data_IF_519292959839
#
_entry.id   IF_519292959839
#
_cell.length_a   1.000
_cell.length_b   1.000
_cell.length_c   1.000
_cell.angle_alpha   90.00
_cell.angle_beta   90.00
_cell.angle_gamma   90.00
#
_symmetry.space_group_name_H-M   'P 1'
#
loop_
_entity.id
_entity.type
_entity.pdbx_description
1 polymer ?
#
# COMPACT_ATOMS: atom_id res chain seq x y z
N UNK A 1 -5.93 -21.06 5.63
CA UNK A 1 -4.78 -21.03 4.09
C UNK A 1 -3.30 -20.02 4.24
N UNK A 2 -2.52 -20.65 3.51
CA UNK A 2 -0.99 -19.65 3.69
C UNK A 2 -1.40 -18.31 3.17
N UNK A 3 -0.77 -17.39 4.28
CA UNK A 3 -1.05 -15.87 3.43
C UNK A 3 0.25 -15.54 1.96
N UNK A 4 1.48 -16.28 2.43
CA UNK A 4 2.44 -15.89 1.19
C UNK A 4 1.89 -16.46 -0.01
N UNK A 5 1.05 -17.51 -0.10
CA UNK A 5 0.39 -18.15 -1.01
C UNK A 5 -0.73 -17.09 -2.19
N UNK A 6 -1.07 -16.57 -1.16
CA UNK A 6 -2.14 -15.43 -1.61
C UNK A 6 -1.65 -14.31 -2.42
N UNK A 7 -0.66 -13.77 -1.64
CA UNK A 7 0.18 -12.59 -2.12
C UNK A 7 0.96 -12.75 -3.57
N UNK A 8 1.49 -13.94 -3.38
CA UNK A 8 2.18 -13.90 -4.85
C UNK A 8 0.96 -14.33 -5.91
N UNK A 9 -0.09 -14.93 -5.44
CA UNK A 9 -1.06 -15.03 -6.43
C UNK A 9 -1.92 -13.98 -7.14
N UNK A 10 -2.09 -12.86 -6.24
CA UNK A 10 -2.37 -11.35 -6.67
C UNK A 10 -2.09 -10.93 -7.53
N UNK A 11 -0.23 -10.85 -7.58
CA UNK A 11 1.14 -10.25 -8.18
C UNK A 11 0.96 -11.22 -9.43
N UNK A 12 0.57 -11.91 -9.22
CA UNK A 12 0.66 -13.18 -10.73
C UNK A 12 -0.63 -12.96 -11.32
N UNK A 13 -2.20 -13.00 -10.68
CA UNK A 13 -3.02 -12.45 -11.47
C UNK A 13 -2.87 -11.07 -11.77
N UNK A 14 -2.35 -9.91 -11.63
CA UNK A 14 -1.93 -8.71 -12.37
C UNK A 14 -1.23 -8.95 -13.08
N UNK A 15 -0.40 -9.57 -13.32
CA UNK A 15 0.77 -10.32 -14.74
C UNK A 15 -0.08 -10.71 -15.58
N UNK A 16 -1.10 -11.22 -15.34
CA UNK A 16 -1.71 -12.36 -16.27
C UNK A 16 -3.20 -11.70 -17.08
N UNK A 17 -3.33 -10.93 -16.20
CA UNK A 17 -4.82 -9.25 -16.94
C UNK A 17 -4.30 -9.44 -18.17
N UNK A 18 -4.95 -9.69 -19.43
CA UNK A 18 -5.01 -9.13 -20.66
C UNK A 18 -5.61 -8.03 -21.00
N UNK A 19 -6.62 -7.63 -19.98
CA UNK A 19 -7.92 -6.47 -20.15
C UNK A 19 -8.20 -5.51 -18.94
N UNK A 20 -8.92 -5.29 -18.75
CA UNK A 20 -9.28 -4.02 -17.77
C UNK A 20 -11.10 -5.09 -17.06
N UNK A 21 -11.29 -5.84 -17.93
CA UNK A 21 -12.76 -6.68 -17.71
C UNK A 21 -12.10 -7.92 -16.44
N UNK A 22 -10.99 -8.63 -17.03
CA UNK A 22 -10.60 -9.54 -15.94
C UNK A 22 -10.18 -8.75 -14.81
N UNK A 23 -9.33 -7.37 -14.54
CA UNK A 23 -8.82 -7.00 -13.51
C UNK A 23 -10.47 -6.94 -12.76
N UNK A 24 -11.03 -6.34 -13.13
CA UNK A 24 -12.58 -5.57 -12.35
C UNK A 24 -13.73 -7.30 -11.83
N UNK A 25 -13.51 -8.33 -12.60
CA UNK A 25 -14.01 -9.73 -12.24
C UNK A 25 -13.60 -10.40 -10.93
N UNK A 26 -11.92 -10.31 -10.99
CA UNK A 26 -11.20 -10.76 -9.99
C UNK A 26 -11.32 -9.97 -9.07
N UNK A 27 -11.28 -8.75 -8.48
CA UNK A 27 -11.67 -7.59 -7.34
C UNK A 27 -13.10 -7.97 -6.78
N UNK A 28 -13.95 -8.21 -7.71
CA UNK A 28 -15.47 -8.29 -7.28
C UNK A 28 -15.42 -9.42 -5.95
N UNK A 29 -14.61 -10.75 -5.59
CA UNK A 29 -14.43 -11.75 -5.33
C UNK A 29 -14.01 -11.04 -3.81
N UNK A 30 -13.62 -9.68 -3.49
CA UNK A 30 -12.90 -9.25 -2.41
C UNK A 30 -13.57 -8.12 -1.41
N UNK A 31 -14.82 -7.78 -2.25
CA UNK A 31 -15.48 -7.18 -1.38
C UNK A 31 -15.48 -7.45 -0.03
N UNK A 32 -15.76 -6.30 1.14
CA UNK A 32 -15.34 -6.72 2.51
C UNK A 32 -13.81 -7.06 2.75
N UNK A 33 -13.04 -7.15 2.23
CA UNK A 33 -11.30 -7.48 2.57
C UNK A 33 -11.07 -5.61 2.56
N UNK A 34 -9.78 -5.58 3.45
CA UNK A 34 -8.74 -4.76 3.95
C UNK A 34 -7.90 -4.69 2.97
N UNK A 35 -7.68 -3.23 2.33
CA UNK A 35 -6.31 -3.23 1.14
C UNK A 35 -5.70 -2.03 1.45
N UNK A 36 -4.08 -2.38 1.23
CA UNK A 36 -3.06 -1.21 0.64
C UNK A 36 -2.61 -0.92 -0.31
N UNK A 37 -3.44 0.18 -0.97
CA UNK A 37 -2.93 1.09 -2.19
C UNK A 37 -1.26 1.28 -1.95
N UNK A 38 -0.51 1.34 -2.67
CA UNK A 38 0.78 2.22 -2.16
C UNK A 38 1.45 2.66 -3.81
N UNK A 39 1.51 3.95 -3.18
CA UNK A 39 2.81 4.39 -4.30
C UNK A 39 4.27 4.72 -3.75
N UNK A 40 5.23 4.03 -4.10
CA UNK A 40 6.88 4.48 -3.28
C UNK A 40 7.59 5.37 -4.55
N UNK A 41 8.13 6.03 -3.80
CA UNK A 41 9.06 6.73 -4.55
C UNK A 41 10.29 6.96 -4.00
N UNK A 42 11.56 6.39 -4.50
CA UNK A 42 12.91 6.07 -3.84
C UNK A 42 13.68 7.56 -4.41
N UNK A 43 14.50 7.93 -3.98
CA UNK A 43 14.99 9.24 -3.86
C UNK A 43 16.66 9.24 -3.54
N UNK A 44 18.00 9.32 -3.97
CA UNK A 44 19.09 9.07 -3.07
C UNK A 44 18.82 10.95 -2.32
N UNK A 45 19.71 10.80 -1.40
CA UNK A 45 20.56 11.77 -0.38
C UNK A 45 21.74 12.02 -1.19
N UNK A 46 21.91 13.18 -0.30
CA UNK A 46 23.49 14.00 -0.72
C UNK A 46 24.62 13.17 -0.11
N UNK A 47 24.17 12.02 1.09
CA UNK A 47 25.25 11.17 1.37
C UNK A 47 25.12 10.09 0.59
N UNK A 48 27.07 9.27 0.49
CA UNK A 48 26.92 7.99 -0.32
C UNK A 48 26.11 6.90 0.44
N UNK A 49 25.04 6.52 -0.57
CA UNK A 49 24.47 5.20 -0.67
C UNK A 49 23.49 4.93 0.70
N UNK A 50 23.09 6.78 0.84
CA UNK A 50 21.46 6.61 1.63
C UNK A 50 20.59 6.87 1.00
N UNK A 51 19.47 6.40 0.71
CA UNK A 51 17.87 6.84 -0.13
C UNK A 51 17.06 7.21 1.11
N UNK A 52 16.18 8.05 0.56
CA UNK A 52 14.91 8.34 1.12
C UNK A 52 13.69 7.56 0.35
N UNK A 53 12.95 6.53 1.00
CA UNK A 53 11.67 6.39 0.04
C UNK A 53 10.80 6.70 1.36
N UNK A 54 9.92 7.52 0.01
CA UNK A 54 8.64 8.29 0.26
C UNK A 54 7.60 7.12 -0.18
N UNK A 55 6.60 6.95 0.84
CA UNK A 55 5.07 6.37 0.17
C UNK A 55 4.10 6.45 0.67
N UNK A 56 3.35 7.09 -0.35
CA UNK A 56 1.86 7.06 0.23
C UNK A 56 0.98 5.83 0.01
N UNK A 57 0.03 4.93 1.32
CA UNK A 57 -0.96 4.39 1.43
C UNK A 57 -2.33 5.09 1.43
N UNK A 58 -2.64 4.28 0.31
CA UNK A 58 -4.48 4.46 0.95
C UNK A 58 -4.76 3.09 1.34
N UNK A 59 -5.32 2.87 2.92
CA UNK A 59 -5.89 1.98 3.44
C UNK A 59 -7.17 1.78 3.37
N UNK A 60 -8.12 0.92 3.17
CA UNK A 60 -9.46 0.84 3.39
C UNK A 60 -10.25 -0.24 2.72
N UNK A 61 -11.15 -0.49 3.16
CA UNK A 61 -12.19 -2.15 3.07
C UNK A 61 -12.87 -1.56 1.44
N UNK A 62 -12.80 -2.60 0.56
CA UNK A 62 -13.15 -2.85 -0.51
C UNK A 62 -14.80 -2.96 -0.75
N UNK A 63 -15.62 -1.86 -0.79
CA UNK A 63 -17.39 -1.44 -0.70
C UNK A 63 -17.53 -1.97 -2.15
N UNK A 64 -17.20 -1.67 -3.32
CA UNK A 64 -17.82 -2.09 -4.55
C UNK A 64 -16.59 -1.69 -5.15
N UNK A 65 -16.48 -2.52 -6.40
CA UNK A 65 -15.60 -2.11 -7.78
C UNK A 65 -16.79 -1.19 -8.94
N UNK A 66 -16.80 -0.02 -8.89
CA UNK A 66 -16.99 1.27 -9.59
C UNK A 66 -16.39 1.12 -11.37
N UNK A 67 -17.36 1.79 -11.49
CA UNK A 67 -17.41 1.41 -13.60
C UNK A 67 -16.86 2.58 -13.84
N UNK A 68 -17.00 3.70 -13.92
CA UNK A 68 -16.32 4.98 -14.66
C UNK A 68 -16.15 5.86 -13.26
N UNK A 69 -14.50 6.56 -12.75
CA UNK A 69 -13.61 5.70 -13.58
C UNK A 69 -13.77 4.08 -13.17
N UNK A 70 -13.33 2.85 -14.02
CA UNK A 70 -13.01 1.56 -13.21
C UNK A 70 -12.34 1.91 -12.06
N UNK A 71 -12.63 1.46 -11.04
CA UNK A 71 -11.54 1.12 -9.80
C UNK A 71 -12.59 0.32 -8.76
N UNK A 72 -11.58 0.96 -7.48
CA UNK A 72 -12.35 0.54 -6.14
C UNK A 72 -12.92 1.44 -5.71
N UNK A 73 -14.02 1.05 -4.93
CA UNK A 73 -15.23 1.77 -3.86
C UNK A 73 -14.40 1.65 -2.52
N UNK A 74 -13.60 2.23 -1.84
CA UNK A 74 -13.25 2.39 -0.60
C UNK A 74 -14.12 2.45 0.28
N UNK A 75 -14.26 2.01 1.60
CA UNK A 75 -15.02 2.71 2.59
C UNK A 75 -13.77 2.40 3.76
N UNK A 76 -13.80 3.62 4.85
CA UNK A 76 -13.01 3.43 6.24
C UNK A 76 -11.98 4.04 5.52
N UNK A 77 -11.75 4.60 5.14
CA UNK A 77 -10.24 4.85 3.79
C UNK A 77 -9.34 5.78 5.22
N UNK A 78 -8.28 5.42 5.30
CA UNK A 78 -7.12 6.00 6.37
C UNK A 78 -6.12 6.53 4.71
N UNK A 79 -5.50 7.30 4.85
CA UNK A 79 -4.28 7.90 4.14
C UNK A 79 -3.38 8.10 4.96
N UNK A 80 -1.94 7.40 4.47
CA UNK A 80 -1.09 7.32 5.19
C UNK A 80 0.01 8.12 4.48
N UNK A 81 1.12 8.19 5.14
CA UNK A 81 2.31 8.93 4.46
C UNK A 81 3.68 7.52 5.25
N UNK A 82 4.58 7.04 4.58
CA UNK A 82 5.60 6.56 4.89
C UNK A 82 6.31 6.83 4.92
N UNK A 83 8.00 7.83 5.29
CA UNK A 83 9.25 7.57 5.56
C UNK A 83 10.07 6.93 5.35
N UNK A 84 10.60 5.81 5.06
CA UNK A 84 11.36 6.02 5.47
C UNK A 84 13.30 5.93 4.60
N UNK A 85 14.74 5.58 5.86
CA UNK A 85 15.95 6.34 5.42
C UNK A 85 16.52 5.49 5.40
N UNK A 86 17.02 4.64 4.14
CA UNK A 86 17.46 3.35 3.96
C UNK A 86 19.26 3.94 3.87
N UNK A 87 19.98 2.87 4.17
CA UNK A 87 20.92 2.93 4.39
C UNK A 87 21.44 1.56 3.43
N UNK A 88 22.41 1.77 2.55
CA UNK A 88 22.97 0.40 1.05
C UNK A 88 23.27 0.77 -0.07
N UNK A 89 23.04 -0.28 -1.22
CA UNK A 89 23.91 0.20 -2.48
C UNK A 89 22.86 -0.40 -3.18
N UNK A 90 22.15 0.57 -4.19
CA UNK A 90 20.54 0.50 -4.89
C UNK A 90 20.48 -0.25 -5.90
N UNK A 91 21.89 -0.92 -6.20
CA UNK A 91 22.63 -1.75 -7.53
C UNK A 91 23.30 -2.77 -7.37
N UNK A 92 23.52 -3.61 -5.33
CA UNK A 92 23.91 -4.30 -5.43
C UNK A 92 22.93 -5.31 -5.49
N UNK A 93 23.09 -6.35 -5.84
CA UNK A 93 22.42 -8.00 -6.48
C UNK A 93 21.94 -8.17 -4.96
N UNK A 94 22.40 -7.57 -3.93
CA UNK A 94 21.80 -8.07 -2.96
C UNK A 94 21.13 -7.10 -1.92
N UNK A 95 19.44 -6.91 -2.01
CA UNK A 95 18.91 -5.87 -1.64
C UNK A 95 19.03 -6.26 0.02
N UNK A 96 19.17 -7.37 0.90
CA UNK A 96 19.42 -8.18 1.94
C UNK A 96 20.07 -7.06 2.90
N UNK A 97 21.02 -6.19 2.09
CA UNK A 97 22.48 -4.98 2.58
C UNK A 97 21.40 -3.96 2.91
N UNK A 98 20.37 -3.78 2.57
CA UNK A 98 20.07 -2.35 2.63
C UNK A 98 19.49 -2.40 4.04
N UNK A 99 19.59 -1.51 5.12
CA UNK A 99 19.54 -1.11 6.38
C UNK A 99 18.54 -0.05 6.46
N UNK A 100 17.35 -0.24 7.29
CA UNK A 100 16.42 1.16 7.48
C UNK A 100 16.72 1.52 8.62
N UNK A 101 17.41 3.10 8.47
CA UNK A 101 18.11 3.90 9.26
C UNK A 101 17.14 4.33 10.26
N UNK A 102 15.18 5.17 9.59
CA UNK A 102 14.52 5.60 10.25
C UNK A 102 13.05 4.77 9.55
N UNK A 103 11.87 4.94 9.76
CA UNK A 103 10.51 4.30 9.56
C UNK A 103 9.63 5.71 10.66
N UNK A 104 9.29 6.55 9.67
CA UNK A 104 7.98 7.38 9.96
C UNK A 104 6.61 6.64 9.23
N UNK A 105 5.98 6.35 10.33
CA UNK A 105 4.75 6.29 9.76
C UNK A 105 3.54 7.85 9.99
N UNK A 106 2.64 8.26 9.28
CA UNK A 106 1.96 9.23 9.69
C UNK A 106 0.49 9.16 8.61
N UNK A 107 -0.69 9.41 9.79
CA UNK A 107 -1.62 9.55 9.09
C UNK A 107 -1.75 11.08 8.52
N UNK A 108 -2.23 10.57 7.34
CA UNK A 108 -2.69 12.52 6.63
C UNK A 108 -4.11 12.61 6.77
N UNK A 109 -5.10 11.81 6.65
CA UNK A 109 -6.49 11.97 6.67
C UNK A 109 -7.03 10.96 6.83
N UNK A 110 -8.34 11.14 7.33
CA UNK A 110 -9.59 9.93 7.10
C UNK A 110 -10.61 10.22 6.72
N UNK A 111 -11.64 9.84 5.61
CA UNK A 111 -12.45 10.13 4.65
C UNK A 111 -13.06 8.56 5.02
N UNK A 112 -14.49 8.64 4.81
CA UNK A 112 -15.80 7.77 4.82
C UNK A 112 -15.36 7.10 3.90
N UNK A 113 -15.41 7.29 2.18
CA UNK A 113 -15.74 6.63 1.16
C UNK A 113 -14.78 7.31 0.57
N UNK A 114 -13.80 6.24 -0.48
CA UNK A 114 -12.93 7.00 -1.37
C UNK A 114 -13.04 5.81 -2.70
N UNK A 115 -13.20 6.65 -3.96
CA UNK A 115 -12.98 6.13 -5.42
C UNK A 115 -11.33 5.81 -5.85
N UNK A 116 -10.69 5.07 -6.14
CA UNK A 116 -9.50 5.03 -6.23
C UNK A 116 -9.40 4.20 -7.96
N UNK A 117 -8.84 4.57 -8.91
CA UNK A 117 -9.26 4.47 -10.32
C UNK A 117 -8.04 3.35 -10.11
N UNK A 118 -8.41 2.45 -11.36
CA UNK A 118 -7.26 1.53 -11.32
C UNK A 118 -6.33 1.92 -12.63
N UNK A 119 -6.15 2.72 -12.96
CA UNK A 119 -5.29 3.61 -13.61
C UNK A 119 -4.03 4.19 -12.87
N UNK A 120 -4.81 4.37 -11.55
CA UNK A 120 -3.83 5.16 -10.60
C UNK A 120 -3.18 4.63 -9.50
N UNK A 121 -3.72 3.18 -9.77
CA UNK A 121 -2.69 2.01 -8.70
C UNK A 121 -1.53 1.58 -9.16
N UNK A 122 -0.18 2.13 -8.32
CA UNK A 122 1.31 1.54 -8.53
C UNK A 122 0.92 0.18 -7.74
N UNK A 123 0.39 -0.21 -6.78
CA UNK A 123 0.46 -1.36 -6.06
C UNK A 123 -0.29 -1.70 -5.20
N UNK A 124 -0.99 -2.54 -4.85
CA UNK A 124 -2.19 -3.08 -4.79
C UNK A 124 -1.98 -4.75 -3.52
N UNK A 125 -2.18 -4.57 -2.23
CA UNK A 125 -2.05 -5.57 -0.99
C UNK A 125 -3.40 -5.38 -0.79
N UNK A 126 -4.01 -6.95 -0.63
CA UNK A 126 -4.54 -7.44 0.82
C UNK A 126 -4.26 -7.20 2.22
N UNK A 127 -4.68 -6.23 2.71
CA UNK A 127 -4.34 -6.70 4.49
C UNK A 127 -4.92 -7.56 5.29
N UNK A 128 -4.09 -8.81 6.35
CA UNK A 128 -4.59 -9.12 7.06
C UNK A 128 -5.53 -7.82 8.09
N UNK A 129 -6.15 -8.03 9.17
CA UNK A 129 -6.55 -7.28 10.53
C UNK A 129 -5.38 -7.40 11.21
N UNK A 130 -4.36 -6.80 10.73
CA UNK A 130 -3.33 -6.80 11.93
C UNK A 130 -3.73 -5.34 12.28
N UNK A 131 -4.32 -5.27 13.45
CA UNK A 131 -5.02 -3.89 14.52
C UNK A 131 -2.96 -3.63 15.03
N UNK A 132 -2.09 -4.07 14.46
CA UNK A 132 -0.43 -3.93 15.09
C UNK A 132 0.05 -2.39 14.74
N UNK A 133 -0.12 -2.28 13.04
CA UNK A 133 -0.05 -1.20 12.50
C UNK A 133 -0.37 -0.37 12.79
N UNK A 134 -2.14 -0.46 13.03
CA UNK A 134 -2.66 0.64 13.77
C UNK A 134 -2.98 0.78 14.85
N UNK A 135 -2.80 0.52 16.00
CA UNK A 135 -2.04 0.99 16.77
C UNK A 135 -0.49 2.11 17.13
N UNK A 136 0.14 1.66 16.49
CA UNK A 136 1.64 2.48 16.10
C UNK A 136 0.87 3.86 15.88
N UNK A 137 -0.23 4.11 15.06
CA UNK A 137 -0.55 5.13 14.81
C UNK A 137 -2.02 5.78 15.81
N UNK A 138 -2.42 4.92 15.88
CA UNK A 138 -3.47 5.56 16.96
C UNK A 138 -2.68 5.83 18.73
N UNK A 139 -1.73 5.05 19.50
CA UNK A 139 -0.52 5.75 19.70
C UNK A 139 -0.09 7.30 19.82
N UNK A 140 0.05 7.49 18.60
CA UNK A 140 0.71 8.57 18.02
C UNK A 140 -0.35 10.00 18.38
N UNK A 141 -1.58 9.67 18.10
CA UNK A 141 -2.63 10.54 17.81
C UNK A 141 -3.24 10.48 19.20
N UNK A 142 -3.04 10.18 20.31
CA UNK A 142 -3.42 9.96 21.43
C UNK A 142 -2.64 10.18 22.33
N UNK A 143 -1.22 11.18 21.74
CA UNK A 143 -0.14 12.01 22.20
C UNK A 143 -0.17 13.28 22.19
N UNK A 144 -1.04 13.85 21.70
CA UNK A 144 -1.21 15.15 21.12
C UNK A 144 -2.20 16.16 21.92
N UNK A 145 -2.93 15.04 23.26
CA UNK A 145 -4.34 15.81 24.00
C UNK A 145 -3.36 16.51 25.17
#
# INVERSE_FOLDING_TARGET
MDPASTLSAGATALSKASNVGDYLDYWRNYKGERVDIRESSLRPTMKDKQYVEDIHIIRGTIGAIHGQPSGLLLTDVKELHRRRKLDGDRFADDVSKTTVINDELRRIRQVNEKIVAFSEIGELELTEDTNDADRTIEDLDSNQE
#
